data_IF_429827176765
#
_entry.id   IF_429827176765
#
_cell.length_a   1.000
_cell.length_b   1.000
_cell.length_c   1.000
_cell.angle_alpha   90.00
_cell.angle_beta   90.00
_cell.angle_gamma   90.00
#
_symmetry.space_group_name_H-M   'P 1'
#
loop_
_entity.id
_entity.type
_entity.pdbx_description
1 polymer ?
#
# COMPACT_ATOMS: atom_id res chain seq x y z
N UNK A 1 -4.98 -19.71 28.89
CA UNK A 1 -3.96 -20.12 27.59
C UNK A 1 -4.69 -20.16 26.42
N UNK A 2 -5.08 -19.32 25.96
CA UNK A 2 -5.83 -18.84 24.72
C UNK A 2 -5.27 -19.76 23.68
N UNK A 3 -6.00 -20.95 23.12
CA UNK A 3 -5.46 -21.57 22.03
C UNK A 3 -6.04 -20.85 20.39
N UNK A 4 -5.78 -19.57 19.71
CA UNK A 4 -6.21 -19.07 18.51
C UNK A 4 -5.54 -20.14 17.73
N UNK A 5 -6.99 -21.11 16.98
CA UNK A 5 -6.90 -22.05 15.76
C UNK A 5 -6.37 -21.12 14.70
N UNK A 6 -5.26 -21.22 14.18
CA UNK A 6 -4.33 -20.45 13.33
C UNK A 6 -5.34 -20.43 12.30
N UNK A 7 -6.12 -19.14 11.77
CA UNK A 7 -6.75 -19.24 10.60
C UNK A 7 -6.13 -19.42 9.45
N UNK A 8 -7.39 -20.53 8.69
CA UNK A 8 -6.74 -21.38 7.63
C UNK A 8 -6.32 -20.59 6.19
N UNK A 9 -5.33 -20.21 5.60
CA UNK A 9 -4.93 -19.30 4.79
C UNK A 9 -5.76 -19.49 3.43
N UNK A 10 -6.05 -20.90 3.10
CA UNK A 10 -6.51 -21.41 1.99
C UNK A 10 -7.94 -20.54 1.75
N UNK A 11 -8.36 -20.67 3.14
CA UNK A 11 -10.27 -20.18 2.74
C UNK A 11 -10.04 -18.94 3.00
N UNK A 12 -9.48 -18.40 4.06
CA UNK A 12 -9.16 -16.78 3.49
C UNK A 12 -9.24 -16.11 2.02
N UNK A 13 -8.09 -17.32 1.45
CA UNK A 13 -8.09 -16.20 -0.23
C UNK A 13 -9.33 -16.97 -0.62
N UNK A 14 -9.91 -18.18 -0.40
CA UNK A 14 -11.12 -18.38 -1.03
C UNK A 14 -12.36 -17.35 -0.67
N UNK A 15 -12.00 -16.79 0.20
CA UNK A 15 -13.48 -15.68 0.83
C UNK A 15 -12.82 -14.36 0.03
N UNK A 16 -11.31 -14.16 -0.55
CA UNK A 16 -11.16 -12.62 -0.43
C UNK A 16 -11.12 -11.13 0.34
N UNK A 17 -11.93 -11.40 1.20
CA UNK A 17 -12.32 -10.13 1.31
C UNK A 17 -11.73 -9.87 2.48
N UNK A 18 -11.50 -11.03 4.01
CA UNK A 18 -10.47 -10.73 4.75
C UNK A 18 -8.44 -10.44 4.35
N UNK A 19 -8.33 -10.58 3.36
CA UNK A 19 -7.08 -10.54 2.65
C UNK A 19 -7.61 -8.94 2.04
N UNK A 20 -8.31 -8.72 1.36
CA UNK A 20 -8.36 -7.14 0.59
C UNK A 20 -8.28 -5.97 1.66
N UNK A 21 -9.04 -6.05 3.01
CA UNK A 21 -8.67 -5.64 4.10
C UNK A 21 -8.00 -5.74 5.14
N UNK A 22 -7.15 -6.41 4.94
CA UNK A 22 -5.94 -6.24 5.60
C UNK A 22 -5.07 -5.91 5.00
N UNK A 23 -4.66 -5.55 3.01
CA UNK A 23 -4.08 -5.40 2.65
C UNK A 23 -4.28 -3.29 2.76
N UNK A 24 -5.90 -3.28 2.62
CA UNK A 24 -6.08 -2.05 2.48
C UNK A 24 -5.37 -1.18 3.80
N UNK A 25 -5.34 -1.91 4.82
CA UNK A 25 -4.90 -1.30 6.48
C UNK A 25 -3.52 -1.43 6.24
N UNK A 26 -2.86 -2.19 5.69
CA UNK A 26 -1.06 -2.06 5.66
C UNK A 26 -0.94 -0.79 4.31
N UNK A 27 -1.95 -0.96 3.24
CA UNK A 27 -1.01 0.15 2.70
C UNK A 27 -1.33 1.59 3.06
N UNK A 28 -2.55 2.14 3.83
CA UNK A 28 -2.60 2.90 4.55
C UNK A 28 -1.56 3.22 6.00
N UNK A 29 -0.98 2.25 6.25
CA UNK A 29 -0.60 2.49 7.11
C UNK A 29 0.89 2.67 6.94
N UNK A 30 1.49 2.20 5.55
CA UNK A 30 2.94 2.19 5.20
C UNK A 30 2.85 3.67 4.52
N UNK A 31 1.34 4.47 3.59
CA UNK A 31 1.45 5.93 3.23
C UNK A 31 1.68 6.54 4.43
N UNK A 32 1.24 6.66 5.97
CA UNK A 32 1.42 7.46 6.89
C UNK A 32 2.88 7.48 7.34
N UNK A 33 3.76 6.46 7.12
CA UNK A 33 5.14 6.00 7.99
C UNK A 33 6.21 6.94 6.81
N UNK A 34 5.79 7.00 5.38
CA UNK A 34 6.40 7.88 4.76
C UNK A 34 6.21 9.33 4.41
N UNK A 35 4.78 9.78 5.42
CA UNK A 35 4.27 11.11 5.35
C UNK A 35 5.07 11.42 6.35
N UNK A 36 5.19 10.64 7.24
CA UNK A 36 5.66 10.83 8.89
C UNK A 36 7.38 11.01 8.55
N UNK A 37 7.60 10.43 8.06
CA UNK A 37 9.40 9.74 7.55
C UNK A 37 9.81 11.32 6.66
N UNK A 38 8.92 11.60 5.60
CA UNK A 38 9.32 12.55 4.57
C UNK A 38 10.19 11.84 3.38
N UNK A 39 9.34 10.60 3.00
CA UNK A 39 10.21 9.79 2.36
C UNK A 39 9.41 9.25 1.31
N UNK A 40 10.33 9.29 -0.09
CA UNK A 40 9.16 8.99 -1.14
C UNK A 40 8.60 7.44 -0.93
N UNK A 41 8.03 7.42 -1.79
CA UNK A 41 7.20 5.71 -1.74
C UNK A 41 7.47 4.95 -3.54
N UNK A 42 8.02 3.95 -3.70
CA UNK A 42 7.97 3.84 -5.04
C UNK A 42 6.67 2.80 -5.18
N UNK A 43 6.44 3.09 -6.50
CA UNK A 43 4.76 2.51 -7.12
C UNK A 43 5.48 2.44 -8.40
N UNK A 44 4.68 1.02 -8.96
CA UNK A 44 4.50 0.52 -10.12
C UNK A 44 3.43 1.31 -11.24
N UNK A 45 3.73 2.18 -11.99
CA UNK A 45 2.84 3.10 -12.73
C UNK A 45 3.53 2.53 -14.29
N UNK A 46 2.91 2.63 -15.81
CA UNK A 46 2.87 2.92 -16.58
C UNK A 46 3.84 1.92 -17.09
N UNK A 47 4.25 0.63 -16.13
CA UNK A 47 5.30 -0.51 -17.04
C UNK A 47 6.91 -0.09 -16.16
N UNK A 48 6.59 0.93 -15.21
CA UNK A 48 8.19 1.45 -14.65
C UNK A 48 7.76 1.61 -13.23
N UNK A 49 9.06 1.37 -12.45
CA UNK A 49 9.30 2.12 -10.83
C UNK A 49 9.27 3.29 -11.31
N UNK A 50 8.23 4.17 -10.88
CA UNK A 50 8.02 5.78 -10.05
C UNK A 50 8.36 5.74 -9.05
N UNK A 51 9.02 7.04 -8.45
CA UNK A 51 8.25 7.58 -6.84
C UNK A 51 7.62 8.64 -6.77
N UNK A 52 7.02 8.39 -5.99
CA UNK A 52 5.87 9.37 -5.52
C UNK A 52 6.15 10.17 -4.03
N UNK A 53 5.87 11.66 -3.99
CA UNK A 53 5.84 12.06 -2.44
C UNK A 53 4.19 11.38 -1.78
N UNK A 54 4.57 11.01 -0.53
CA UNK A 54 3.47 9.90 0.00
C UNK A 54 2.38 11.65 0.37
N UNK A 55 2.71 12.55 0.59
CA UNK A 55 2.54 13.68 0.77
C UNK A 55 0.91 13.81 -0.53
N UNK A 56 1.18 13.60 -1.88
CA UNK A 56 0.13 13.57 -2.76
C UNK A 56 -1.04 12.42 -2.38
N UNK A 57 -0.62 11.10 -2.17
CA UNK A 57 -1.51 10.48 -1.75
C UNK A 57 -2.98 10.66 -1.35
N UNK A 58 -3.78 10.95 -2.05
CA UNK A 58 -4.93 11.10 -1.55
C UNK A 58 -6.03 9.86 -1.05
N UNK A 59 -5.95 9.49 0.62
CA UNK A 59 -6.76 7.56 0.80
C UNK A 59 -7.76 7.92 0.71
N UNK A 60 -8.59 8.47 0.46
CA UNK A 60 -10.28 8.57 -0.45
C UNK A 60 -10.30 8.34 -1.38
N UNK A 61 -9.52 8.18 -2.51
CA UNK A 61 -9.36 8.64 -4.31
C UNK A 61 -8.55 7.43 -4.50
N UNK A 62 -8.74 6.20 -4.75
CA UNK A 62 -7.67 4.94 -4.78
C UNK A 62 -7.78 5.36 -6.42
N UNK A 63 -8.17 6.31 -7.28
CA UNK A 63 -7.64 6.30 -8.65
C UNK A 63 -7.15 7.05 -8.83
N UNK A 64 -6.81 8.07 -8.22
CA UNK A 64 -5.75 9.38 -8.69
C UNK A 64 -4.45 9.38 -8.14
N UNK A 65 -3.51 8.12 -7.66
CA UNK A 65 -2.12 8.11 -7.91
C UNK A 65 -1.57 8.60 -8.77
N UNK A 66 -1.77 9.84 -9.31
CA UNK A 66 -0.89 10.86 -10.18
C UNK A 66 0.19 10.69 -9.63
N UNK A 67 1.66 9.65 -10.55
CA UNK A 67 2.78 10.16 -10.30
C UNK A 67 3.20 10.93 -10.62
N UNK A 68 3.90 11.57 -9.70
CA UNK A 68 4.95 12.84 -10.35
C UNK A 68 6.23 12.29 -9.60
N UNK A 69 6.21 11.41 -11.26
CA UNK A 69 7.85 10.72 -11.72
C UNK A 69 9.24 12.30 -11.05
N UNK A 70 9.78 11.34 -10.17
CA UNK A 70 11.14 12.03 -9.73
C UNK A 70 12.09 11.40 -10.85
N UNK A 71 12.79 11.82 -11.75
CA UNK A 71 13.62 10.98 -12.48
C UNK A 71 14.99 11.13 -11.38
N UNK A 72 15.07 9.59 -11.58
CA UNK A 72 16.65 8.92 -10.76
C UNK A 72 17.96 9.20 -11.71
N UNK A 73 18.11 10.81 -11.00
CA UNK A 73 19.33 11.37 -11.20
C UNK A 73 20.77 10.14 -10.45
N UNK A 74 21.06 9.54 -11.15
CA UNK A 74 22.29 8.70 -10.60
C UNK A 74 23.47 9.33 -11.31
#
# INVERSE_FOLDING_TARGET
MSTEAKPDIEKLFAEGRPIDEAMSRAVRGAIERHKQAGKPMAVWGDGKTVWIDPAQVDQENEEELQPRVFPCDA
#
